data_IF_070251760756
#
_entry.id   IF_070251760756
#
_cell.length_a   1.000
_cell.length_b   1.000
_cell.length_c   1.000
_cell.angle_alpha   90.00
_cell.angle_beta   90.00
_cell.angle_gamma   90.00
#
_symmetry.space_group_name_H-M   'P 1'
#
loop_
_entity.id
_entity.type
_entity.pdbx_description
1 polymer ?
#
# COMPACT_ATOMS: atom_id res chain seq x y z
N UNK A 1 18.20 8.29 0.71
CA UNK A 1 17.20 7.35 0.37
C UNK A 1 17.31 6.97 -0.92
N UNK A 2 17.80 6.21 -1.36
CA UNK A 2 17.54 5.51 -2.87
C UNK A 2 16.32 5.43 -3.43
N UNK A 3 15.46 5.90 -4.27
CA UNK A 3 13.83 5.45 -4.56
C UNK A 3 12.84 5.87 -3.50
N UNK A 4 11.67 6.31 -4.21
CA UNK A 4 10.33 6.60 -3.18
C UNK A 4 10.48 5.69 -2.11
N UNK A 5 9.99 5.76 -1.35
CA UNK A 5 9.59 4.94 -0.12
C UNK A 5 7.83 4.88 -0.11
N UNK A 6 7.50 3.86 -0.52
CA UNK A 6 5.73 3.71 -0.12
C UNK A 6 4.88 2.94 0.88
N UNK A 7 4.38 4.01 1.87
CA UNK A 7 4.10 3.10 3.06
C UNK A 7 3.12 2.45 3.09
N UNK A 8 2.86 1.10 3.51
CA UNK A 8 2.00 0.30 3.59
C UNK A 8 1.10 0.23 4.66
N UNK A 9 -0.09 0.40 5.36
CA UNK A 9 -0.71 0.74 6.62
C UNK A 9 -1.91 -0.15 5.80
N UNK A 10 -2.98 -0.69 7.28
CA UNK A 10 -4.13 -1.56 6.73
C UNK A 10 -5.46 -0.42 8.65
N UNK A 11 -5.32 -0.82 9.40
CA UNK A 11 -6.49 -0.64 10.35
C UNK A 11 -5.32 0.62 11.03
N UNK A 12 -6.00 1.41 11.56
CA UNK A 12 -5.67 2.73 12.77
C UNK A 12 -6.56 2.77 13.71
N UNK A 13 -6.42 1.85 14.76
CA UNK A 13 -7.70 1.70 16.03
C UNK A 13 -6.75 1.51 17.55
N UNK A 14 -7.15 1.50 18.37
CA UNK A 14 -7.11 0.56 19.76
C UNK A 14 -7.97 -0.21 20.52
N UNK A 15 -8.74 -0.78 19.45
CA UNK A 15 -10.25 -1.87 19.91
C UNK A 15 -9.52 -3.35 19.50
N UNK A 16 -9.06 -3.21 18.00
CA UNK A 16 -8.24 -4.67 17.67
C UNK A 16 -7.09 -4.75 17.72
N UNK A 17 -6.64 -6.09 18.09
CA UNK A 17 -5.05 -6.70 18.16
C UNK A 17 -4.93 -7.53 17.26
N UNK A 18 -4.43 -6.87 16.19
CA UNK A 18 -3.39 -7.91 14.98
C UNK A 18 -2.35 -7.36 14.90
N UNK A 19 -1.59 -8.06 13.80
CA UNK A 19 -0.29 -7.58 13.46
C UNK A 19 -0.66 -6.61 12.10
N UNK A 20 -1.51 -6.37 11.92
CA UNK A 20 -2.42 -5.27 10.49
C UNK A 20 -2.99 -4.09 11.46
N UNK A 21 -2.96 -3.86 12.97
CA UNK A 21 -4.13 -2.81 13.68
C UNK A 21 -2.67 -2.11 14.26
N UNK A 22 -2.25 -0.59 13.68
CA UNK A 22 -1.65 -0.09 14.11
C UNK A 22 -2.77 0.77 15.91
N UNK A 23 -1.99 1.16 16.80
CA UNK A 23 -2.80 2.07 17.61
C UNK A 23 -2.75 3.49 17.15
N UNK A 24 -4.15 4.13 17.75
CA UNK A 24 -3.72 5.38 17.50
C UNK A 24 -2.44 6.38 16.86
N UNK A 25 -2.18 6.40 18.69
CA UNK A 25 -1.02 7.30 19.17
C UNK A 25 -0.12 6.84 18.31
N UNK A 26 0.42 5.27 17.70
CA UNK A 26 1.71 4.84 17.53
C UNK A 26 1.53 5.80 15.92
N UNK A 27 0.20 5.27 14.65
CA UNK A 27 0.32 6.08 13.96
C UNK A 27 0.28 7.62 14.07
N UNK A 28 -0.31 8.40 14.81
CA UNK A 28 0.15 9.65 15.19
C UNK A 28 1.59 9.84 14.70
N UNK A 29 2.33 9.56 16.18
CA UNK A 29 4.37 9.04 16.35
C UNK A 29 4.53 9.53 14.94
N UNK A 30 4.28 8.64 14.04
CA UNK A 30 4.57 8.45 12.53
C UNK A 30 4.48 9.46 12.02
N UNK A 31 3.52 9.61 11.82
CA UNK A 31 2.47 11.26 11.25
C UNK A 31 3.72 12.06 11.75
N UNK A 32 3.91 12.68 12.64
CA UNK A 32 4.63 13.67 13.67
C UNK A 32 6.22 13.65 13.08
N UNK A 33 6.95 12.34 12.98
CA UNK A 33 8.20 12.60 12.78
C UNK A 33 8.16 12.42 11.45
N UNK A 34 7.36 12.23 10.05
CA UNK A 34 7.71 12.09 8.78
C UNK A 34 7.58 13.80 8.71
N UNK A 35 6.75 14.70 9.70
CA UNK A 35 6.63 16.02 9.10
C UNK A 35 7.60 16.45 9.87
N UNK A 36 8.13 16.39 11.22
CA UNK A 36 9.18 16.82 11.57
C UNK A 36 10.84 16.62 10.91
N UNK A 37 11.15 15.38 10.03
CA UNK A 37 11.88 15.23 9.30
C UNK A 37 12.10 15.80 7.93
N UNK A 38 10.91 16.43 7.74
CA UNK A 38 10.61 17.55 6.39
C UNK A 38 10.00 16.52 5.52
N UNK A 39 9.63 14.94 5.51
CA UNK A 39 9.33 14.03 4.58
C UNK A 39 7.87 15.27 3.68
N UNK A 40 7.92 14.77 2.55
CA UNK A 40 6.47 15.63 1.53
C UNK A 40 5.63 13.98 0.80
N UNK A 41 4.78 14.20 1.04
CA UNK A 41 3.99 12.96 0.99
C UNK A 41 3.00 13.49 -0.79
N UNK A 42 3.27 12.32 -1.84
CA UNK A 42 2.80 12.91 -2.98
C UNK A 42 1.80 11.73 -3.39
N UNK A 43 0.91 12.16 -4.19
CA UNK A 43 0.09 11.02 -4.78
C UNK A 43 1.02 10.25 -5.41
N UNK A 44 0.00 8.93 -5.86
CA UNK A 44 0.03 7.90 -7.33
C UNK A 44 0.50 8.77 -8.50
N UNK A 45 -0.29 9.42 -8.84
CA UNK A 45 0.03 10.28 -9.90
C UNK A 45 1.52 10.73 -10.29
N UNK A 46 1.67 11.85 -9.24
CA UNK A 46 3.04 12.19 -9.20
C UNK A 46 4.22 10.69 -9.36
N UNK A 47 3.87 9.80 -8.20
CA UNK A 47 4.77 8.83 -8.68
C UNK A 47 4.55 7.74 -9.69
N UNK A 48 3.25 8.38 -10.55
CA UNK A 48 3.55 7.73 -12.11
C UNK A 48 4.44 8.68 -12.96
N UNK A 49 4.29 9.79 -12.75
CA UNK A 49 4.41 10.59 -13.78
C UNK A 49 6.65 10.97 -13.46
N UNK A 50 6.61 10.57 -12.10
CA UNK A 50 8.32 10.32 -11.79
C UNK A 50 8.94 9.34 -12.34
N UNK A 51 8.07 7.90 -12.70
CA UNK A 51 8.49 7.02 -12.62
C UNK A 51 8.80 6.63 -14.55
N UNK A 52 7.86 7.12 -15.19
CA UNK A 52 7.70 6.88 -16.67
C UNK A 52 7.85 8.10 -17.24
N UNK A 53 7.69 9.53 -16.76
CA UNK A 53 8.26 11.03 -17.75
C UNK A 53 9.31 11.45 -16.82
N UNK A 54 10.15 10.56 -15.77
CA UNK A 54 11.20 11.91 -15.18
C UNK A 54 10.85 12.64 -14.58
N UNK A 55 9.10 13.04 -14.38
CA UNK A 55 9.47 14.66 -13.39
C UNK A 55 9.39 14.92 -12.29
N UNK A 56 10.16 15.72 -12.04
CA UNK A 56 11.04 16.38 -10.72
C UNK A 56 9.81 15.83 -9.43
N UNK A 57 10.47 15.29 -8.57
CA UNK A 57 9.54 15.30 -6.90
C UNK A 57 10.18 16.27 -6.11
N UNK A 58 8.94 17.03 -5.10
CA UNK A 58 9.55 17.10 -3.76
C UNK A 58 10.52 16.72 -3.09
N UNK A 59 11.17 17.04 -2.60
CA UNK A 59 11.95 17.07 -1.44
C UNK A 59 11.75 15.72 -0.55
N UNK A 60 12.72 14.93 -0.38
CA UNK A 60 12.44 13.64 0.63
C UNK A 60 10.54 12.92 0.06
N UNK A 61 10.69 12.67 -1.07
CA UNK A 61 9.46 12.49 -1.41
C UNK A 61 8.58 10.49 -0.60
N UNK A 62 7.20 10.53 -0.31
CA UNK A 62 6.90 9.40 0.36
C UNK A 62 5.77 9.33 -0.22
N UNK A 63 5.15 8.23 -0.17
CA UNK A 63 3.31 7.97 -0.42
C UNK A 63 3.02 6.84 0.83
N UNK A 64 1.86 7.50 1.79
CA UNK A 64 1.04 6.54 2.20
C UNK A 64 -0.33 6.35 1.46
N UNK A 65 0.22 4.90 2.19
CA UNK A 65 -1.21 3.93 1.24
C UNK A 65 -1.58 3.29 2.28
N UNK A 66 -3.33 2.57 2.49
CA UNK A 66 -4.16 1.60 3.25
C UNK A 66 -4.67 0.70 2.24
N UNK A 67 -4.64 -0.22 3.00
CA UNK A 67 -5.59 -1.52 2.18
C UNK A 67 -6.57 -1.59 2.58
N UNK A 68 -7.43 -2.58 2.01
CA UNK A 68 -9.30 -3.14 2.54
C UNK A 68 -9.89 -2.00 2.31
N UNK A 69 -10.10 -0.57 3.21
CA UNK A 69 -10.96 0.31 3.11
C UNK A 69 -11.79 0.20 4.28
N UNK A 70 -10.77 -0.46 5.80
CA UNK A 70 -11.52 -0.27 6.74
C UNK A 70 -11.95 1.75 7.30
N UNK A 71 -13.04 1.41 8.13
CA UNK A 71 -13.80 2.67 8.36
C UNK A 71 -13.05 3.55 9.90
N UNK A 72 -12.05 2.65 9.92
CA UNK A 72 -11.12 3.69 11.03
C UNK A 72 -10.02 4.18 10.21
N UNK A 73 -9.49 4.16 8.58
CA UNK A 73 -9.11 5.31 8.01
C UNK A 73 -9.72 6.24 8.44
N UNK A 74 -11.44 6.47 7.77
CA UNK A 74 -12.20 7.68 7.92
C UNK A 74 -11.55 8.51 9.43
N UNK A 75 -12.28 7.66 10.62
CA UNK A 75 -12.20 7.86 11.58
C UNK A 75 -11.30 8.14 12.57
N UNK A 76 -10.25 7.68 11.96
CA UNK A 76 -8.88 7.83 13.07
C UNK A 76 -7.59 8.94 12.34
N UNK A 77 -7.35 7.62 10.81
CA UNK A 77 -6.50 8.09 10.79
C UNK A 77 -6.39 9.35 9.49
N UNK A 78 -7.86 10.13 8.93
CA UNK A 78 -7.73 10.91 8.26
C UNK A 78 -7.40 12.52 9.15
N UNK A 79 -8.02 12.50 10.25
CA UNK A 79 -8.07 13.54 11.18
C UNK A 79 -6.66 13.23 11.41
N UNK A 80 -5.74 12.67 11.35
CA UNK A 80 -4.15 12.81 11.87
C UNK A 80 -3.78 13.62 10.74
N UNK A 81 -3.84 12.80 9.56
CA UNK A 81 -3.31 13.31 8.09
C UNK A 81 -2.98 14.04 7.83
N UNK A 82 -4.82 15.21 7.94
CA UNK A 82 -5.00 16.23 8.08
C UNK A 82 -4.62 17.20 8.56
N UNK A 83 -4.29 16.57 10.22
CA UNK A 83 -3.31 17.74 10.89
C UNK A 83 -1.68 17.78 10.28
N UNK A 84 -1.39 17.44 10.09
CA UNK A 84 0.19 17.31 9.15
C UNK A 84 0.14 17.72 7.80
N UNK A 85 -1.40 17.47 7.43
CA UNK A 85 -1.53 18.65 5.85
C UNK A 85 -1.05 17.00 4.89
N UNK A 86 -1.02 15.54 5.00
CA UNK A 86 -0.36 14.92 4.53
C UNK A 86 -1.54 14.31 3.74
N UNK A 87 -1.15 13.57 2.46
CA UNK A 87 -1.73 12.99 1.34
C UNK A 87 -1.83 11.19 1.55
N UNK A 88 -2.61 10.88 1.17
CA UNK A 88 -2.76 9.54 1.38
C UNK A 88 -3.39 8.37 0.47
N UNK A 89 -3.10 7.36 -0.43
CA UNK A 89 -4.35 6.55 -1.05
C UNK A 89 -4.36 5.30 -0.27
N UNK A 90 -6.08 5.05 -0.46
CA UNK A 90 -7.14 4.44 -0.02
C UNK A 90 -6.98 3.11 -1.56
N UNK A 91 -6.54 1.90 -1.14
CA UNK A 91 -7.05 0.60 -1.79
C UNK A 91 -8.06 -0.03 -1.49
N UNK A 92 -8.92 0.05 -1.77
CA UNK A 92 -10.73 -0.08 -1.38
C UNK A 92 -10.88 -0.97 -2.11
N UNK A 93 -11.17 -2.20 -1.25
CA UNK A 93 -12.25 -3.63 -1.80
C UNK A 93 -13.45 -3.13 -2.24
N UNK A 94 -14.27 -3.07 -3.63
CA UNK A 94 -15.07 -2.57 -4.00
C UNK A 94 -16.52 -3.61 -3.51
N UNK A 95 -16.39 -4.48 -3.12
CA UNK A 95 -17.45 -5.20 -2.52
C UNK A 95 -17.51 -5.20 -0.70
N UNK A 96 -16.63 -4.15 -0.51
CA UNK A 96 -16.83 -4.14 0.65
C UNK A 96 -16.88 -2.56 1.23
N UNK A 97 -17.23 -2.05 0.01
CA UNK A 97 -17.51 -0.66 0.34
C UNK A 97 -19.55 -0.59 0.73
N UNK A 98 -19.99 0.48 2.01
CA UNK A 98 -20.78 0.82 2.39
C UNK A 98 -21.22 -1.03 3.73
N UNK A 99 -20.19 -1.47 3.20
CA UNK A 99 -20.81 -2.86 4.51
C UNK A 99 -20.08 -2.42 5.66
N UNK A 100 -20.54 -3.23 7.01
CA UNK A 100 -20.18 -3.01 8.47
C UNK A 100 -18.76 -3.24 8.64
N UNK A 101 -17.79 -1.53 9.21
CA UNK A 101 -17.04 -1.73 9.71
C UNK A 101 -16.01 -1.16 7.88
N UNK A 102 -16.59 -1.11 7.13
CA UNK A 102 -15.63 -0.51 6.17
C UNK A 102 -15.91 1.13 5.71
N UNK A 103 -15.52 1.54 4.89
CA UNK A 103 -15.76 3.35 4.30
C UNK A 103 -16.94 3.14 3.32
N UNK A 104 -17.72 3.73 3.63
CA UNK A 104 -19.25 4.22 3.04
C UNK A 104 -18.57 5.28 1.68
N UNK A 105 -19.72 5.14 0.70
CA UNK A 105 -19.36 5.63 -0.58
C UNK A 105 -19.18 7.16 0.06
N UNK A 106 -20.27 8.00 1.27
CA UNK A 106 -19.96 9.29 1.46
C UNK A 106 -18.82 10.09 2.42
N UNK A 107 -18.12 8.65 2.97
CA UNK A 107 -17.04 8.68 3.42
C UNK A 107 -15.79 9.08 2.74
N UNK A 108 -15.70 7.75 1.35
CA UNK A 108 -15.13 8.34 0.53
C UNK A 108 -14.72 9.18 -0.33
N UNK A 109 -15.93 10.19 -0.98
CA UNK A 109 -16.19 11.45 -1.14
C UNK A 109 -15.38 12.61 -0.21
N UNK A 110 -15.56 12.33 1.11
CA UNK A 110 -15.53 13.46 2.16
C UNK A 110 -13.62 13.09 2.02
N UNK A 111 -13.22 11.68 1.89
CA UNK A 111 -11.70 11.56 2.24
C UNK A 111 -11.23 12.32 0.40
N UNK A 112 -11.97 11.56 -0.44
CA UNK A 112 -11.21 12.34 -1.67
C UNK A 112 -11.02 14.16 -1.12
N UNK A 113 -12.10 14.51 -0.77
CA UNK A 113 -11.95 16.10 -0.37
C UNK A 113 -11.26 16.94 0.36
N UNK A 114 -10.80 15.55 1.18
CA UNK A 114 -9.76 16.11 2.63
C UNK A 114 -8.23 15.22 1.99
N UNK A 115 -7.84 14.94 0.82
CA UNK A 115 -6.87 14.46 -0.09
C UNK A 115 -6.63 13.05 0.10
N UNK A 116 -6.84 11.98 0.24
CA UNK A 116 -7.05 11.15 0.49
C UNK A 116 -7.44 10.62 -1.37
N UNK A 117 -6.42 9.91 -2.22
CA UNK A 117 -6.67 9.31 -3.42
C UNK A 117 -7.72 8.11 -3.31
N UNK A 118 -8.73 7.41 -4.05
CA UNK A 118 -9.62 6.00 -3.39
C UNK A 118 -8.49 4.97 -4.84
N UNK A 119 -8.59 4.31 -4.69
CA UNK A 119 -7.74 3.30 -5.55
C UNK A 119 -8.34 1.63 -5.15
N UNK A 120 -7.56 0.66 -6.12
CA UNK A 120 -8.55 -0.31 -6.23
C UNK A 120 -7.45 -1.50 -5.67
N UNK A 121 -8.44 -2.66 -4.76
CA UNK A 121 -7.93 -3.25 -4.11
C UNK A 121 -9.05 -4.84 -4.34
N UNK A 122 -8.90 -4.74 -5.53
CA UNK A 122 -9.98 -6.07 -6.34
C UNK A 122 -11.41 -6.03 -6.13
N UNK A 123 -12.12 -6.74 -6.23
CA UNK A 123 -13.48 -6.94 -5.80
C UNK A 123 -13.95 -7.50 -4.71
N UNK A 124 -13.12 -8.94 -4.32
CA UNK A 124 -13.03 -9.83 -3.29
C UNK A 124 -12.66 -9.77 -2.05
N UNK A 125 -11.10 -9.44 -2.46
CA UNK A 125 -9.93 -9.32 -1.99
C UNK A 125 -9.28 -10.93 -1.94
N UNK A 126 -9.73 -11.93 -2.90
CA UNK A 126 -8.85 -12.90 -3.40
C UNK A 126 -7.28 -12.81 -3.78
N UNK A 127 -7.12 -14.13 -3.44
CA UNK A 127 -5.07 -13.93 -4.14
C UNK A 127 -4.76 -14.17 -5.20
N UNK A 128 -4.88 -13.43 -5.95
CA UNK A 128 -4.66 -13.54 -7.26
C UNK A 128 -3.99 -15.13 -8.14
N UNK A 129 -3.12 -14.92 -7.77
CA UNK A 129 -1.92 -16.04 -7.84
C UNK A 129 -2.73 -17.84 -7.73
N UNK A 130 -4.15 -17.43 -6.89
CA UNK A 130 -4.41 -19.12 -6.59
C UNK A 130 -5.85 -19.48 -7.17
N UNK A 131 -6.60 -18.20 -7.88
CA UNK A 131 -8.08 -18.25 -8.48
C UNK A 131 -7.81 -19.24 -9.73
N UNK A 132 -8.98 -19.35 -10.23
CA UNK A 132 -8.57 -19.42 -12.02
C UNK A 132 -8.65 -18.75 -12.40
N UNK A 133 -7.67 -18.57 -13.90
CA UNK A 133 -7.33 -17.68 -14.86
C UNK A 133 -8.42 -17.11 -14.80
N UNK A 134 -9.84 -17.80 -15.50
CA UNK A 134 -10.69 -17.02 -16.10
C UNK A 134 -11.88 -16.04 -14.98
N UNK A 135 -11.18 -16.16 -13.68
CA UNK A 135 -12.08 -15.21 -12.82
C UNK A 135 -11.07 -13.89 -12.55
N UNK A 136 -10.05 -14.05 -12.91
CA UNK A 136 -9.06 -12.40 -13.54
C UNK A 136 -9.47 -11.25 -13.82
N UNK A 137 -10.38 -11.87 -14.93
CA UNK A 137 -11.29 -10.17 -15.38
C UNK A 137 -11.76 -9.72 -14.64
N UNK A 138 -12.75 -10.43 -13.94
CA UNK A 138 -13.80 -10.25 -13.41
C UNK A 138 -12.99 -9.31 -11.90
N UNK A 139 -12.22 -10.45 -11.14
CA UNK A 139 -11.69 -9.36 -9.64
C UNK A 139 -10.78 -7.96 -10.27
N UNK A 140 -10.51 -7.74 -11.41
CA UNK A 140 -9.50 -6.86 -11.48
C UNK A 140 -10.60 -5.55 -12.09
N UNK A 141 -10.89 -6.23 -13.77
CA UNK A 141 -11.44 -5.34 -14.36
C UNK A 141 -12.62 -5.08 -13.60
N UNK A 142 -13.75 -5.72 -13.29
CA UNK A 142 -14.98 -5.51 -12.30
C UNK A 142 -14.94 -5.22 -11.13
N UNK A 143 -13.51 -5.10 -10.06
CA UNK A 143 -13.71 -4.27 -9.40
C UNK A 143 -13.20 -2.74 -9.42
N UNK A 144 -12.04 -2.78 -10.40
CA UNK A 144 -11.99 -1.32 -10.97
C UNK A 144 -13.14 -0.68 -11.57
N UNK A 145 -14.27 -1.32 -12.05
CA UNK A 145 -15.59 -0.65 -12.90
C UNK A 145 -16.65 -0.26 -12.07
N UNK A 146 -16.59 -1.40 -10.75
CA UNK A 146 -17.52 -0.90 -9.82
C UNK A 146 -17.38 0.50 -8.76
N UNK A 147 -15.81 0.40 -8.78
CA UNK A 147 -15.32 1.70 -7.67
C UNK A 147 -15.83 2.70 -8.69
N UNK A 148 -15.18 3.03 -9.93
CA UNK A 148 -15.57 3.67 -10.73
C UNK A 148 -17.05 4.26 -10.61
N UNK A 149 -17.92 3.26 -11.18
CA UNK A 149 -19.46 3.22 -10.87
C UNK A 149 -19.50 3.99 -9.14
N UNK A 150 -19.17 3.82 -8.28
CA UNK A 150 -19.58 4.35 -7.08
C UNK A 150 -18.93 5.92 -7.33
N UNK A 151 -17.74 5.78 -7.14
CA UNK A 151 -17.18 7.44 -6.68
C UNK A 151 -17.26 8.28 -8.41
N UNK A 152 -17.56 8.06 -9.51
CA UNK A 152 -17.73 8.64 -10.35
C UNK A 152 -16.20 8.99 -11.06
N UNK A 153 -15.51 8.76 -10.73
CA UNK A 153 -13.64 8.82 -11.15
C UNK A 153 -13.03 7.65 -11.53
N UNK A 154 -11.61 8.34 -12.28
CA UNK A 154 -10.97 7.35 -13.01
C UNK A 154 -10.03 6.32 -11.62
N UNK A 155 -10.30 4.73 -11.32
CA UNK A 155 -9.52 3.86 -11.07
C UNK A 155 -8.30 3.67 -11.54
N UNK A 156 -7.09 4.01 -11.23
CA UNK A 156 -5.99 3.79 -12.00
C UNK A 156 -4.94 3.03 -11.75
N UNK A 157 -5.04 3.06 -9.94
CA UNK A 157 -4.26 1.45 -9.76
C UNK A 157 -4.85 1.14 -8.75
N UNK A 158 -3.60 -0.39 -8.70
CA UNK A 158 -4.11 -1.43 -7.58
C UNK A 158 -3.29 -1.59 -6.55
N UNK A 159 -3.52 -2.25 -5.52
CA UNK A 159 -2.56 -3.07 -5.13
C UNK A 159 -3.14 -4.28 -4.91
N UNK A 160 -2.33 -5.57 -4.46
CA UNK A 160 -2.67 -6.60 -4.93
C UNK A 160 -2.73 -7.23 -3.34
N UNK A 161 -3.92 -8.24 -3.36
CA UNK A 161 -4.65 -8.87 -2.02
C UNK A 161 -3.18 -9.70 -1.74
N UNK A 162 -3.00 -9.52 -0.18
CA UNK A 162 -1.24 -9.96 0.53
C UNK A 162 -0.11 -10.02 -0.42
N UNK A 163 -0.29 -8.99 -1.47
CA UNK A 163 1.12 -8.70 -2.27
C UNK A 163 1.15 -9.39 -3.57
N UNK A 164 0.89 -10.69 -4.10
CA UNK A 164 0.84 -11.73 -4.37
C UNK A 164 0.65 -11.90 -5.95
N UNK A 165 1.28 -11.62 -7.05
CA UNK A 165 1.46 -11.54 -8.37
C UNK A 165 2.40 -12.42 -8.77
N UNK A 166 2.19 -12.64 -9.96
CA UNK A 166 2.82 -13.62 -11.19
C UNK A 166 2.89 -13.02 -12.88
N UNK A 167 3.17 -13.35 -13.80
CA UNK A 167 3.39 -12.71 -14.73
C UNK A 167 1.69 -12.70 -15.29
N UNK A 168 0.99 -13.26 -15.31
CA UNK A 168 -0.42 -13.44 -16.07
C UNK A 168 -1.37 -12.42 -14.89
N UNK A 169 -1.17 -12.43 -14.17
CA UNK A 169 -1.72 -11.81 -13.03
C UNK A 169 -1.57 -9.83 -13.66
N UNK A 170 -0.19 -9.91 -13.57
CA UNK A 170 0.60 -8.39 -14.12
C UNK A 170 -0.07 -8.14 -15.58
N UNK A 171 0.05 -8.74 -16.30
CA UNK A 171 -0.92 -8.91 -17.64
C UNK A 171 -2.32 -8.56 -17.63
N UNK A 172 -2.83 -9.40 -17.20
CA UNK A 172 -4.57 -9.07 -17.00
C UNK A 172 -4.90 -7.72 -16.18
N UNK A 173 -3.78 -7.52 -14.87
CA UNK A 173 -3.80 -6.06 -14.60
C UNK A 173 -3.78 -4.98 -15.34
N UNK A 174 -2.22 -5.14 -16.65
CA UNK A 174 -2.48 -4.17 -17.68
C UNK A 174 -3.91 -3.83 -18.11
N UNK A 175 -4.06 -4.96 -18.93
CA UNK A 175 -5.11 -5.62 -19.72
C UNK A 175 -6.34 -4.61 -19.36
N UNK A 176 -6.72 -4.57 -18.01
CA UNK A 176 -7.75 -3.93 -17.24
C UNK A 176 -7.53 -2.77 -17.28
N UNK A 177 -6.46 -1.65 -17.55
CA UNK A 177 -5.99 -0.40 -17.67
C UNK A 177 -6.02 -0.02 -16.44
N UNK A 178 -5.08 -0.87 -15.16
CA UNK A 178 -4.19 -0.21 -14.38
C UNK A 178 -2.99 0.31 -15.09
N UNK A 179 -2.74 1.31 -14.09
CA UNK A 179 -1.08 2.34 -14.71
C UNK A 179 -0.04 1.44 -14.05
N UNK A 180 -0.43 1.19 -12.62
CA UNK A 180 0.63 0.68 -11.91
C UNK A 180 -0.23 -0.30 -10.90
N UNK A 181 0.90 -0.88 -10.30
CA UNK A 181 0.16 -2.69 -9.22
C UNK A 181 0.87 -2.29 -8.03
N UNK A 182 0.67 -2.56 -6.75
CA UNK A 182 1.54 -2.56 -5.91
C UNK A 182 1.95 -3.88 -5.14
N UNK A 183 3.00 -4.51 -4.54
CA UNK A 183 3.10 -5.37 -4.10
C UNK A 183 3.11 -4.99 -2.38
N UNK A 184 3.72 -6.14 -1.50
CA UNK A 184 4.03 -5.68 -0.40
C UNK A 184 5.72 -6.27 0.08
N UNK A 185 6.17 -6.33 -0.82
CA UNK A 185 7.72 -6.67 -1.02
C UNK A 185 8.30 -5.43 -0.69
N UNK A 186 9.26 -5.92 0.47
CA UNK A 186 10.08 -4.71 1.19
C UNK A 186 10.61 -3.80 0.22
N UNK A 187 10.85 -2.73 -0.10
CA UNK A 187 11.72 -1.68 -1.16
C UNK A 187 11.49 -0.71 -1.07
N UNK A 188 12.24 0.53 -1.76
CA UNK A 188 11.85 1.48 -1.90
C UNK A 188 11.41 1.27 -4.28
N UNK A 189 10.50 2.70 -4.66
CA UNK A 189 10.47 2.59 -5.80
C UNK A 189 10.86 3.52 -6.53
N UNK A 190 11.59 3.26 -7.99
CA UNK A 190 12.85 4.32 -8.71
C UNK A 190 12.11 3.70 -10.32
N UNK A 191 12.61 5.17 -11.06
CA UNK A 191 12.61 4.24 -12.38
C UNK A 191 13.39 3.19 -12.69
N UNK A 192 12.78 2.67 -13.67
CA UNK A 192 13.13 1.00 -13.99
C UNK A 192 12.49 -0.07 -13.23
N UNK A 193 11.56 0.32 -12.47
CA UNK A 193 10.99 -0.53 -12.14
C UNK A 193 9.60 -0.98 -12.55
N UNK A 194 9.38 -2.51 -12.26
CA UNK A 194 8.14 -3.07 -12.98
C UNK A 194 7.14 -2.28 -12.37
N UNK A 195 6.38 -1.47 -13.12
CA UNK A 195 5.07 -1.06 -12.78
C UNK A 195 4.00 -1.31 -12.32
N UNK A 196 4.24 -2.81 -12.78
CA UNK A 196 3.00 -3.89 -12.36
C UNK A 196 3.26 -4.64 -10.84
N UNK A 197 4.56 -4.27 -10.29
CA UNK A 197 5.26 -4.95 -9.58
C UNK A 197 5.73 -4.01 -8.35
N UNK A 198 5.52 -2.88 -7.99
CA UNK A 198 6.10 -2.08 -6.95
C UNK A 198 6.04 -2.52 -6.02
N UNK A 199 7.33 -1.91 -5.23
CA UNK A 199 7.63 -2.68 -3.63
C UNK A 199 6.78 -1.74 -2.82
N UNK A 200 6.37 -1.80 -1.49
CA UNK A 200 6.28 -0.84 -0.21
C UNK A 200 6.59 -1.53 0.70
N UNK A 201 6.61 -0.69 1.73
CA UNK A 201 7.11 -0.92 3.31
C UNK A 201 5.94 -1.15 3.92
N UNK A 202 5.36 -2.27 4.62
CA UNK A 202 4.19 -3.00 5.22
C UNK A 202 4.70 -2.30 6.40
N UNK A 203 3.86 -1.91 7.30
CA UNK A 203 4.13 -1.30 8.87
C UNK A 203 2.70 -2.52 9.45
N UNK A 204 3.72 -2.94 10.35
CA UNK A 204 3.04 -3.64 11.33
C UNK A 204 2.85 -3.30 12.80
N UNK A 205 1.78 -3.59 13.61
CA UNK A 205 1.71 -3.70 14.99
C UNK A 205 3.22 -4.32 15.46
N UNK A 206 4.36 -3.85 16.75
CA UNK A 206 4.88 -5.12 17.01
C UNK A 206 4.92 -4.62 18.80
N UNK A 207 6.32 -5.27 19.09
CA UNK A 207 6.89 -4.80 20.48
C UNK A 207 7.24 -3.52 20.48
N UNK A 208 8.02 -2.88 19.52
CA UNK A 208 8.57 -1.91 19.26
C UNK A 208 8.06 -0.75 17.63
N UNK A 209 6.88 -1.23 17.66
CA UNK A 209 6.11 -0.22 16.49
C UNK A 209 7.02 1.19 15.88
N UNK A 210 7.50 2.18 16.69
CA UNK A 210 8.49 3.10 16.20
C UNK A 210 9.79 2.20 15.62
N UNK A 211 10.28 1.90 16.49
CA UNK A 211 11.88 1.49 15.82
C UNK A 211 11.50 0.82 14.57
N UNK A 212 10.57 0.15 14.52
CA UNK A 212 10.23 -1.10 13.37
C UNK A 212 9.72 -0.55 11.92
N UNK A 213 9.37 0.74 12.48
CA UNK A 213 8.75 1.84 11.33
C UNK A 213 9.75 2.68 10.94
N UNK A 214 11.15 3.41 11.70
CA UNK A 214 11.80 3.73 11.31
C UNK A 214 13.49 3.14 10.33
N UNK A 215 13.24 1.84 11.19
CA UNK A 215 14.35 0.95 10.15
C UNK A 215 13.84 0.45 8.88
N UNK A 216 12.52 0.09 8.79
CA UNK A 216 11.84 0.05 6.96
C UNK A 216 12.20 1.21 6.31
N UNK A 217 11.91 2.66 7.23
CA UNK A 217 12.23 3.50 6.45
C UNK A 217 13.34 3.71 6.34
N UNK A 218 14.67 3.33 6.55
CA UNK A 218 15.50 4.16 6.66
C UNK A 218 16.27 2.84 6.22
N UNK A 219 16.36 1.51 6.29
CA UNK A 219 16.90 0.54 5.39
C UNK A 219 16.66 -0.15 4.61
N UNK A 220 15.67 0.22 3.91
CA UNK A 220 14.69 -0.51 3.04
C UNK A 220 15.23 -1.52 1.94
N UNK A 221 16.48 -0.53 1.54
CA UNK A 221 16.98 -1.00 0.74
C UNK A 221 17.90 -2.62 1.23
N UNK A 222 18.55 -2.12 2.22
CA UNK A 222 19.14 -3.52 3.31
C UNK A 222 17.79 -4.41 3.70
N UNK A 223 16.78 -4.30 3.82
CA UNK A 223 15.70 -5.13 4.18
C UNK A 223 15.59 -6.09 2.96
N UNK A 224 15.33 -5.37 1.74
CA UNK A 224 15.34 -6.22 0.56
C UNK A 224 15.89 -7.06 0.23
N UNK A 225 17.84 -6.89 0.05
CA UNK A 225 18.33 -7.81 0.51
C UNK A 225 18.65 -8.59 1.38
N UNK A 226 17.94 -8.52 2.30
CA UNK A 226 17.67 -9.60 3.75
C UNK A 226 16.88 -10.72 3.35
N UNK A 227 15.54 -10.10 2.89
CA UNK A 227 13.93 -10.52 2.43
C UNK A 227 14.93 -11.71 1.08
N UNK A 228 15.31 -11.24 -0.01
CA UNK A 228 15.97 -11.85 -1.10
C UNK A 228 17.01 -12.95 -0.69
N UNK A 229 17.70 -12.78 0.19
CA UNK A 229 18.90 -13.74 0.92
C UNK A 229 18.08 -14.87 1.60
N UNK A 230 16.78 -14.61 2.26
CA UNK A 230 16.24 -15.70 3.08
C UNK A 230 15.59 -16.56 2.20
N UNK A 231 14.70 -16.09 1.47
CA UNK A 231 13.89 -16.67 0.54
C UNK A 231 14.66 -17.63 -0.75
N UNK A 232 16.13 -17.30 -1.31
CA UNK A 232 16.75 -17.96 -1.68
C UNK A 232 17.53 -18.89 -0.56
N UNK A 233 17.39 -19.56 0.88
CA UNK A 233 17.96 -19.95 1.76
C UNK A 233 17.14 -20.52 1.59
N UNK A 234 15.89 -20.26 1.87
CA UNK A 234 14.61 -21.61 2.25
C UNK A 234 14.46 -22.18 1.05
N UNK A 235 13.99 -21.70 -0.12
CA UNK A 235 14.09 -22.05 -1.69
C UNK A 235 15.49 -23.67 -2.04
N UNK A 236 16.34 -23.22 -1.51
CA UNK A 236 17.55 -24.16 -1.93
C UNK A 236 17.74 -25.29 -0.56
N UNK A 237 16.64 -25.19 0.46
CA UNK A 237 16.45 -26.10 1.84
C UNK A 237 17.35 -25.32 3.07
N UNK A 238 17.90 -24.62 2.89
CA UNK A 238 19.00 -24.00 4.14
C UNK A 238 17.82 -23.11 5.36
N UNK A 239 17.05 -23.85 5.04
CA UNK A 239 15.46 -23.40 6.19
C UNK A 239 16.08 -22.80 7.38
N UNK A 240 17.19 -23.59 8.26
CA UNK A 240 17.96 -22.97 9.55
C UNK A 240 18.18 -21.76 9.93
N UNK A 241 19.62 -21.61 8.29
CA UNK A 241 20.06 -20.46 8.25
C UNK A 241 19.26 -19.26 7.33
N UNK A 242 18.16 -19.78 6.67
CA UNK A 242 17.04 -18.40 6.71
C UNK A 242 16.46 -18.36 7.91
N UNK A 243 16.15 -19.15 9.32
CA UNK A 243 15.62 -18.39 10.06
C UNK A 243 16.48 -17.55 11.40
N UNK A 244 17.52 -17.82 10.77
CA UNK A 244 18.70 -16.24 11.79
C UNK A 244 18.36 -15.28 10.87
N UNK A 245 17.99 -15.02 10.14
CA UNK A 245 18.10 -13.75 9.25
C UNK A 245 16.69 -12.60 9.55
N UNK A 246 16.72 -12.14 10.77
CA UNK A 246 15.83 -10.80 10.89
C UNK A 246 14.63 -10.69 9.59
N UNK A 247 13.38 -10.52 9.93
CA UNK A 247 12.30 -10.36 9.61
C UNK A 247 11.81 -8.50 10.45
N UNK A 248 13.14 -7.28 9.98
CA UNK A 248 12.34 -6.16 10.28
C UNK A 248 10.94 -5.66 9.73
#
# INVERSE_FOLDING_TARGET
>A
IYGVPVLNYHQVNDEKHSALTLHVDQFREQMEYLHNQGYNTITLDQLYDYLENGTELPNKPIVITFDDGYVDNYNNALPILKEYNMKATLFMISDAANTPGFVSTEQMHKMEADGFDIQGHTNHHKILTKIDPTELPDALLGGKTSLEGILGEPIEYLAYPGGFNDMLVQYVTKQSGYKMAFTVQPGTVQPGDNLYALNRLAIFQGDTPYLSFWMRLHCAPFIHYTWALRDFLRDNGWTRLASIIPLF
#
